data_IF_401845964449
#
_entry.id   IF_401845964449
#
_cell.length_a   1.000
_cell.length_b   1.000
_cell.length_c   1.000
_cell.angle_alpha   90.00
_cell.angle_beta   90.00
_cell.angle_gamma   90.00
#
_symmetry.space_group_name_H-M   'P 1'
#
loop_
_entity.id
_entity.type
_entity.pdbx_description
1 polymer ?
#
# COMPACT_ATOMS: atom_id res chain seq x y z
N UNK A 1 6.88 -11.18 -1.56
CA UNK A 1 5.08 -11.49 -2.25
C UNK A 1 4.34 -10.31 -0.89
N UNK A 2 3.31 -9.81 -1.47
CA UNK A 2 3.00 -8.91 -0.40
C UNK A 2 1.38 -9.55 -0.34
N UNK A 3 1.22 -9.06 1.21
CA UNK A 3 0.01 -10.12 1.36
C UNK A 3 -0.89 -9.31 1.80
N UNK A 4 -1.97 -8.65 1.55
CA UNK A 4 -3.29 -8.00 1.58
C UNK A 4 -3.89 -8.03 2.97
N UNK A 5 -4.36 -7.62 3.75
CA UNK A 5 -5.60 -7.80 4.85
C UNK A 5 -6.82 -7.54 4.20
N UNK A 6 -7.61 -8.78 4.75
CA UNK A 6 -9.29 -8.15 3.73
C UNK A 6 -9.59 -6.89 4.27
N UNK A 7 -10.01 -6.14 3.27
CA UNK A 7 -10.94 -5.07 3.64
C UNK A 7 -12.10 -5.06 5.23
N UNK A 8 -12.91 -6.30 4.74
CA UNK A 8 -13.60 -6.74 5.70
C UNK A 8 -13.23 -6.41 7.14
N UNK A 9 -11.86 -6.46 7.95
CA UNK A 9 -11.15 -6.34 8.58
C UNK A 9 -11.22 -7.57 9.77
N UNK A 10 -11.87 -8.10 9.46
CA UNK A 10 -12.28 -9.63 10.37
C UNK A 10 -11.16 -9.99 11.57
N UNK A 11 -10.04 -9.57 11.62
CA UNK A 11 -9.56 -9.63 12.46
C UNK A 11 -9.90 -8.53 13.71
N UNK A 12 -10.94 -9.30 14.49
CA UNK A 12 -11.70 -8.80 15.15
C UNK A 12 -11.00 -9.52 16.70
N UNK A 13 -10.19 -8.73 17.70
CA UNK A 13 -10.66 -9.11 18.78
C UNK A 13 -11.59 -9.89 19.35
N UNK A 14 -11.33 -11.19 19.37
CA UNK A 14 -12.37 -12.13 19.78
C UNK A 14 -13.09 -13.32 19.06
N UNK A 15 -12.79 -13.32 17.61
CA UNK A 15 -13.17 -14.23 16.89
C UNK A 15 -12.42 -15.60 16.76
N UNK A 16 -13.27 -16.65 16.93
CA UNK A 16 -11.94 -18.02 16.73
C UNK A 16 -11.91 -18.55 14.88
N UNK A 17 -11.11 -17.09 14.58
CA UNK A 17 -10.54 -17.19 13.63
C UNK A 17 -9.03 -16.84 13.37
N UNK A 18 -7.60 -17.79 13.54
CA UNK A 18 -6.69 -17.16 13.58
C UNK A 18 -6.26 -15.09 12.23
N UNK A 19 -5.01 -14.68 12.71
CA UNK A 19 -4.77 -13.49 11.81
C UNK A 19 -4.20 -13.87 10.40
N UNK A 20 -5.63 -14.06 10.20
CA UNK A 20 -5.60 -14.41 8.14
C UNK A 20 -4.17 -13.93 7.55
N UNK A 21 -3.77 -12.82 7.81
CA UNK A 21 -2.66 -11.89 6.81
C UNK A 21 -1.82 -13.25 7.43
N UNK A 22 -1.42 -13.24 8.96
CA UNK A 22 -0.28 -14.35 9.17
C UNK A 22 -0.31 -15.30 8.83
N UNK A 23 -1.03 -16.31 8.60
CA UNK A 23 -1.56 -17.68 8.19
C UNK A 23 -1.10 -17.35 6.69
N UNK A 24 -1.67 -16.77 5.74
CA UNK A 24 -1.01 -16.53 4.40
C UNK A 24 0.26 -16.23 4.07
N UNK A 25 0.48 -14.89 4.82
CA UNK A 25 2.11 -14.68 4.94
C UNK A 25 2.93 -15.57 5.38
N UNK A 26 2.58 -16.68 6.43
CA UNK A 26 3.50 -17.78 6.58
C UNK A 26 3.62 -18.80 5.54
N UNK A 27 2.41 -19.02 4.87
CA UNK A 27 2.24 -19.79 3.71
C UNK A 27 2.78 -19.81 2.17
N UNK A 28 2.71 -18.13 1.98
CA UNK A 28 4.00 -17.44 0.96
C UNK A 28 5.28 -18.26 1.34
N UNK A 29 5.86 -17.37 2.45
CA UNK A 29 6.78 -17.72 3.06
C UNK A 29 7.56 -18.74 2.73
N UNK A 30 6.97 -19.94 3.62
CA UNK A 30 7.26 -21.52 3.25
C UNK A 30 7.40 -21.97 2.00
N UNK A 31 6.56 -21.22 0.71
CA UNK A 31 7.02 -21.75 -0.94
C UNK A 31 8.20 -21.08 -1.47
N UNK A 32 9.24 -20.15 0.04
CA UNK A 32 10.53 -19.90 -0.94
C UNK A 32 10.33 -18.44 -0.97
N UNK A 33 9.39 -17.72 -1.05
CA UNK A 33 8.85 -16.29 -1.34
C UNK A 33 9.14 -15.07 -0.37
N UNK A 34 10.04 -14.08 -0.15
CA UNK A 34 9.73 -13.44 1.06
C UNK A 34 8.71 -12.20 0.80
N UNK A 35 8.09 -12.25 2.24
CA UNK A 35 6.40 -11.89 2.19
C UNK A 35 6.60 -10.43 3.04
N UNK A 36 6.13 -9.89 2.46
CA UNK A 36 5.33 -8.25 3.54
C UNK A 36 4.29 -8.33 4.02
N UNK A 37 3.94 -8.51 5.31
CA UNK A 37 2.64 -8.05 5.91
C UNK A 37 2.02 -7.04 6.23
N UNK A 38 0.69 -7.06 4.99
CA UNK A 38 0.05 -5.68 5.94
C UNK A 38 -0.84 -5.25 6.85
N UNK A 39 -0.59 -4.16 7.13
CA UNK A 39 -1.18 -3.79 8.87
C UNK A 39 -1.47 -2.47 8.72
N UNK A 40 -2.92 -2.84 8.81
CA UNK A 40 -3.49 -1.43 8.42
C UNK A 40 -4.14 -0.66 10.38
N UNK A 41 -3.78 0.44 10.63
CA UNK A 41 -3.80 0.46 11.99
C UNK A 41 -5.52 1.38 12.74
N UNK A 42 -6.24 1.99 11.72
CA UNK A 42 -7.05 2.53 12.10
C UNK A 42 -7.95 2.05 12.88
N UNK A 43 -8.00 1.10 12.93
CA UNK A 43 -8.86 -0.37 14.15
C UNK A 43 -7.82 -1.06 15.30
N UNK A 44 -6.60 -0.36 15.53
CA UNK A 44 -5.69 -1.53 15.73
C UNK A 44 -5.39 -1.10 17.06
N UNK A 45 -5.48 -1.63 18.13
CA UNK A 45 -5.51 -1.10 19.75
C UNK A 45 -3.94 -1.33 19.86
N UNK A 46 -3.01 -1.21 20.95
CA UNK A 46 -1.72 -1.36 21.32
C UNK A 46 -1.72 -3.01 21.26
N UNK A 47 -2.07 -3.40 21.92
CA UNK A 47 -2.44 -4.78 22.93
C UNK A 47 -2.67 -5.89 21.25
N UNK A 48 -3.08 -4.98 20.39
CA UNK A 48 -3.51 -6.10 19.53
C UNK A 48 -2.33 -5.99 18.17
N UNK A 49 -1.53 -5.04 18.20
CA UNK A 49 -0.85 -4.71 17.76
C UNK A 49 0.74 -5.55 17.44
N UNK A 50 0.58 -5.32 19.09
CA UNK A 50 1.82 -6.22 19.79
C UNK A 50 1.62 -7.65 19.43
N UNK A 51 0.44 -7.97 19.86
CA UNK A 51 -0.06 -9.40 19.26
C UNK A 51 0.67 -10.06 18.18
N UNK A 52 0.01 -9.22 16.96
CA UNK A 52 0.12 -8.85 14.92
C UNK A 52 1.93 -9.05 15.14
N UNK A 53 2.94 -8.45 15.78
CA UNK A 53 4.00 -8.36 15.44
C UNK A 53 4.51 -9.12 16.29
N UNK A 54 4.01 -10.19 17.17
CA UNK A 54 5.22 -11.56 18.09
C UNK A 54 4.09 -12.12 16.94
N UNK A 55 3.51 -12.82 16.35
CA UNK A 55 2.73 -13.75 15.66
C UNK A 55 3.76 -13.61 14.29
N UNK A 56 4.02 -12.35 13.86
CA UNK A 56 4.73 -12.20 12.15
C UNK A 56 6.17 -12.89 12.73
N UNK A 57 6.50 -12.57 13.80
CA UNK A 57 7.78 -12.74 14.50
C UNK A 57 7.81 -14.20 14.61
N UNK A 58 7.57 -15.10 15.12
CA UNK A 58 7.20 -16.18 15.64
C UNK A 58 7.33 -17.28 13.93
N UNK A 59 6.18 -16.38 12.88
CA UNK A 59 6.12 -16.74 11.66
C UNK A 59 7.45 -16.32 11.07
N UNK A 60 8.79 -16.04 11.42
CA UNK A 60 9.35 -15.67 10.59
C UNK A 60 9.09 -14.52 9.12
N UNK A 61 7.99 -14.02 9.75
CA UNK A 61 8.21 -12.48 8.63
C UNK A 61 8.77 -11.76 9.32
N UNK A 62 9.48 -10.53 8.22
CA UNK A 62 10.56 -9.52 8.96
C UNK A 62 10.34 -8.26 8.17
N UNK A 63 8.87 -8.42 7.01
CA UNK A 63 8.83 -6.90 6.71
C UNK A 63 7.46 -6.75 6.82
N UNK A 64 7.18 -5.57 7.21
CA UNK A 64 5.66 -5.23 7.82
C UNK A 64 5.60 -3.98 6.98
N UNK A 65 4.54 -3.71 5.95
CA UNK A 65 3.62 -2.27 5.21
C UNK A 65 2.82 -2.35 6.01
N UNK A 66 3.36 -1.18 6.54
CA UNK A 66 2.30 0.08 7.53
C UNK A 66 1.47 0.44 6.87
N UNK A 67 0.23 0.82 7.00
CA UNK A 67 -0.99 1.11 6.75
C UNK A 67 -1.91 1.84 7.43
N UNK A 68 -2.40 3.16 7.34
CA UNK A 68 -3.73 3.43 7.77
C UNK A 68 -4.48 2.57 7.65
N UNK A 69 -5.08 2.53 6.56
CA UNK A 69 -6.19 1.21 6.22
C UNK A 69 -7.37 2.38 6.05
N UNK A 70 -8.77 2.00 5.51
CA UNK A 70 -9.65 2.53 4.86
C UNK A 70 -10.68 2.80 6.04
N UNK A 71 -11.58 3.61 6.16
CA UNK A 71 -12.67 3.56 6.96
C UNK A 71 -13.63 2.96 6.65
N UNK A 72 -14.29 2.12 7.23
CA UNK A 72 -15.68 0.91 7.01
C UNK A 72 -16.77 1.91 7.72
N UNK A 73 -17.84 1.76 7.01
CA UNK A 73 -19.04 2.39 7.80
C UNK A 73 -19.79 1.66 8.62
N UNK A 74 -19.82 2.52 9.99
CA UNK A 74 -20.48 2.24 10.98
C UNK A 74 -19.93 1.43 12.04
N UNK A 75 -17.99 1.57 11.86
CA UNK A 75 -17.17 0.46 12.61
C UNK A 75 -16.32 2.04 13.38
N UNK A 76 -16.28 2.01 14.56
CA UNK A 76 -15.72 2.50 15.58
C UNK A 76 -13.81 2.86 15.11
N UNK A 77 -13.31 3.85 15.08
CA UNK A 77 -12.00 4.00 15.10
C UNK A 77 -11.31 3.47 16.91
N UNK A 78 -10.07 2.98 16.74
CA UNK A 78 -9.30 2.87 17.68
C UNK A 78 -8.87 3.55 18.53
N UNK A 79 -8.56 4.95 17.66
CA UNK A 79 -8.15 6.42 18.05
C UNK A 79 -6.67 5.71 18.69
N UNK A 80 -5.94 5.12 18.38
CA UNK A 80 -4.59 4.67 18.86
C UNK A 80 -3.58 5.17 18.00
N UNK A 81 -3.89 4.85 16.74
CA UNK A 81 -2.77 5.12 15.69
C UNK A 81 -3.45 6.13 14.76
N UNK A 82 -3.43 6.98 14.87
CA UNK A 82 -4.59 7.75 13.86
C UNK A 82 -3.73 8.03 11.92
N UNK A 83 -2.30 7.61 12.02
CA UNK A 83 -1.38 7.67 10.89
C UNK A 83 -0.42 6.41 11.07
N UNK A 84 -0.33 6.09 9.16
CA UNK A 84 0.55 4.74 9.67
C UNK A 84 1.93 5.09 10.09
N UNK A 85 2.32 6.65 9.95
CA UNK A 85 3.63 6.96 10.97
C UNK A 85 3.42 6.97 12.22
N UNK A 86 2.57 6.65 13.13
CA UNK A 86 2.48 6.28 14.43
C UNK A 86 2.42 4.94 14.46
N UNK A 87 1.84 4.11 13.68
CA UNK A 87 2.31 2.49 14.06
C UNK A 87 3.11 2.42 13.65
N UNK A 88 3.95 2.90 12.23
CA UNK A 88 5.86 2.96 12.35
C UNK A 88 6.58 3.03 13.00
N UNK A 89 6.42 3.96 14.10
CA UNK A 89 7.24 4.46 15.14
C UNK A 89 7.22 3.44 16.00
N UNK A 90 5.42 3.53 16.35
CA UNK A 90 5.71 2.21 17.35
C UNK A 90 6.10 0.65 17.27
N UNK A 91 6.27 0.78 16.26
CA UNK A 91 6.58 -0.84 15.35
C UNK A 91 8.39 -0.72 16.15
N UNK A 92 8.78 0.40 15.30
CA UNK A 92 9.95 0.55 15.35
C UNK A 92 10.91 0.73 17.32
N UNK A 93 9.63 1.42 17.98
CA UNK A 93 10.08 1.29 19.29
C UNK A 93 9.59 -0.24 19.92
N UNK A 94 8.53 -1.21 19.58
CA UNK A 94 8.30 -2.15 20.30
C UNK A 94 9.53 -3.48 19.52
N UNK A 95 9.40 -3.82 17.97
CA UNK A 95 10.18 -4.82 17.48
C UNK A 95 11.08 -3.92 16.40
N UNK A 96 12.34 -3.36 16.63
CA UNK A 96 13.01 -2.46 15.63
C UNK A 96 13.87 -3.39 14.39
N UNK A 97 13.52 -4.56 14.77
CA UNK A 97 14.09 -5.70 13.70
C UNK A 97 13.31 -5.56 12.53
N UNK A 98 12.27 -5.30 12.61
CA UNK A 98 11.43 -5.55 11.54
C UNK A 98 11.56 -4.44 10.53
N UNK A 99 11.71 -5.21 9.29
CA UNK A 99 11.52 -3.86 7.96
C UNK A 99 10.39 -3.08 7.71
N UNK A 100 10.13 -2.02 8.26
CA UNK A 100 8.83 -1.39 7.79
C UNK A 100 8.94 -0.05 6.97
N UNK A 101 8.13 -1.01 5.35
CA UNK A 101 7.70 -0.06 4.13
C UNK A 101 6.25 0.59 4.27
N UNK A 102 6.87 1.46 4.10
CA UNK A 102 5.53 2.66 4.12
C UNK A 102 4.85 2.61 2.40
N UNK A 103 3.41 3.29 2.65
CA UNK A 103 2.48 3.41 1.35
C UNK A 103 2.88 4.74 1.11
N UNK A 104 3.22 5.20 -0.44
CA UNK A 104 3.38 6.50 -1.10
C UNK A 104 2.66 6.98 -2.36
N UNK A 105 2.42 8.06 -2.66
CA UNK A 105 1.34 8.34 -3.47
C UNK A 105 1.68 9.29 -4.72
N UNK A 106 2.08 8.83 -5.90
CA UNK A 106 2.97 9.56 -7.04
C UNK A 106 1.75 11.22 -7.04
N UNK A 107 0.84 10.55 -6.92
CA UNK A 107 -0.30 11.75 -7.73
C UNK A 107 -0.86 12.75 -6.58
N UNK A 108 -0.31 12.03 -4.84
CA UNK A 108 -0.65 12.41 -3.95
C UNK A 108 -1.74 11.93 -2.84
N UNK A 109 -2.25 11.76 -1.94
CA UNK A 109 -3.11 11.12 -1.21
C UNK A 109 -4.40 11.74 -1.25
N UNK A 110 -5.53 10.84 -1.68
CA UNK A 110 -6.72 11.43 -1.82
C UNK A 110 -7.05 12.65 -0.82
N UNK A 111 -6.96 12.34 0.30
CA UNK A 111 -7.16 13.29 1.65
C UNK A 111 -6.15 14.53 1.74
N UNK A 112 -5.45 14.34 1.14
CA UNK A 112 -4.14 15.65 1.29
C UNK A 112 -4.48 16.77 0.33
N UNK A 113 -3.95 17.92 1.32
CA UNK A 113 -4.69 19.19 1.14
C UNK A 113 -4.06 20.05 -0.17
N UNK A 114 -2.86 19.39 -0.15
CA UNK A 114 -1.76 18.96 -1.46
C UNK A 114 -0.64 18.76 -1.05
N UNK A 115 -0.07 18.50 -2.71
CA UNK A 115 0.73 18.00 -2.56
C UNK A 115 2.49 18.01 -1.81
N UNK A 116 2.44 19.31 -1.72
CA UNK A 116 3.83 19.44 -0.57
C UNK A 116 2.70 19.03 0.62
N UNK A 117 1.83 18.83 1.33
CA UNK A 117 1.41 18.04 2.51
C UNK A 117 1.53 17.00 2.49
N UNK A 118 1.00 16.27 1.47
CA UNK A 118 1.25 14.46 1.49
C UNK A 118 3.41 14.52 1.46
N UNK A 119 3.63 15.06 0.75
CA UNK A 119 5.38 14.96 0.74
C UNK A 119 5.93 15.14 2.09
N UNK A 120 5.86 16.39 3.07
CA UNK A 120 5.90 15.93 4.62
C UNK A 120 5.38 14.72 4.90
N UNK A 121 4.48 14.72 4.73
CA UNK A 121 3.52 13.54 5.77
C UNK A 121 4.44 12.41 5.48
N UNK A 122 4.84 11.96 4.27
CA UNK A 122 5.79 10.83 3.81
C UNK A 122 6.94 11.09 4.37
N UNK A 123 7.57 12.25 4.37
CA UNK A 123 8.49 12.16 5.21
C UNK A 123 8.52 12.22 6.80
N UNK A 124 7.86 12.43 7.28
CA UNK A 124 6.97 12.05 9.03
C UNK A 124 7.56 10.44 9.11
N UNK A 125 6.84 9.73 7.84
CA UNK A 125 6.38 8.62 8.19
C UNK A 125 7.93 8.33 7.54
N UNK A 126 8.95 8.57 7.07
CA UNK A 126 10.37 8.08 6.87
C UNK A 126 11.01 8.40 8.25
N UNK A 127 11.12 9.44 8.73
CA UNK A 127 11.51 9.77 9.60
C UNK A 127 11.29 8.77 11.49
N UNK A 128 10.12 8.50 10.85
CA UNK A 128 9.38 7.89 12.21
C UNK A 128 10.03 6.25 12.15
N UNK A 129 10.98 5.98 10.64
CA UNK A 129 11.29 4.96 10.61
C UNK A 129 11.52 3.82 9.57
N UNK A 130 10.67 3.96 8.71
CA UNK A 130 9.98 3.52 7.68
C UNK A 130 11.15 3.46 6.49
N UNK A 131 11.74 2.27 6.20
CA UNK A 131 12.89 2.45 4.80
C UNK A 131 12.86 1.93 3.89
N UNK A 132 11.83 1.51 3.17
CA UNK A 132 11.38 1.48 1.86
C UNK A 132 9.86 2.09 2.04
N UNK A 133 9.63 2.35 0.97
CA UNK A 133 8.24 2.85 -0.08
C UNK A 133 8.07 2.15 -0.98
N UNK A 134 6.89 1.99 -0.94
CA UNK A 134 5.69 1.52 -2.12
C UNK A 134 4.61 2.08 -2.55
N UNK A 135 4.97 2.64 -4.04
CA UNK A 135 3.74 3.65 -4.70
C UNK A 135 2.65 2.71 -4.69
N UNK A 136 1.47 3.50 -4.17
CA UNK A 136 0.38 3.48 -5.23
C UNK A 136 0.25 3.36 -6.94
N UNK A 137 -0.50 2.64 -7.59
CA UNK A 137 -0.80 2.54 -9.12
C UNK A 137 -0.29 3.51 -9.38
N UNK A 138 0.07 3.93 -10.10
CA UNK A 138 -0.11 5.10 -11.35
C UNK A 138 0.12 4.48 -12.98
N UNK A 139 -0.22 5.59 -13.98
CA UNK A 139 -0.31 5.28 -15.03
C UNK A 139 0.74 6.26 -16.10
N UNK A 140 1.07 7.29 -15.20
CA UNK A 140 1.70 8.07 -16.48
C UNK A 140 3.07 8.31 -15.06
N UNK A 141 4.02 7.88 -16.01
CA UNK A 141 5.60 7.74 -15.60
C UNK A 141 6.13 9.43 -15.47
N UNK A 142 5.97 10.17 -16.22
CA UNK A 142 6.11 11.52 -15.65
C UNK A 142 5.82 12.03 -14.74
N UNK A 143 4.25 11.70 -13.55
CA UNK A 143 3.82 12.06 -12.44
C UNK A 143 5.02 11.32 -11.15
N UNK A 144 4.95 9.99 -11.57
CA UNK A 144 6.01 9.14 -10.99
C UNK A 144 7.53 9.79 -10.84
N UNK A 145 7.96 10.16 -11.97
CA UNK A 145 9.18 10.80 -11.74
C UNK A 145 9.19 12.55 -11.17
N UNK A 146 8.42 13.04 -11.24
CA UNK A 146 8.49 14.50 -10.45
C UNK A 146 7.80 14.14 -9.23
N UNK A 147 7.49 12.75 -8.71
CA UNK A 147 7.12 12.64 -7.38
C UNK A 147 8.68 12.03 -6.45
N UNK A 148 9.53 11.43 -7.29
CA UNK A 148 10.92 11.41 -6.87
C UNK A 148 11.87 12.12 -6.52
N UNK A 149 11.39 13.52 -7.66
CA UNK A 149 12.36 14.68 -7.63
C UNK A 149 11.99 15.48 -6.13
N UNK A 150 10.45 14.90 -5.96
CA UNK A 150 9.82 16.18 -5.10
C UNK A 150 10.16 15.26 -3.30
N UNK A 151 10.54 13.71 -3.24
CA UNK A 151 11.10 13.45 -2.35
C UNK A 151 12.60 13.49 -1.67
N UNK A 152 13.60 13.58 -3.16
CA UNK A 152 14.94 13.72 -2.99
C UNK A 152 15.02 15.67 -2.51
N UNK A 153 14.15 16.37 -2.95
CA UNK A 153 14.17 17.56 -2.00
C UNK A 153 13.83 17.62 -1.06
N UNK A 154 12.86 17.00 -0.41
CA UNK A 154 12.29 17.08 1.14
C UNK A 154 13.56 15.87 1.58
N UNK A 155 14.67 15.95 1.12
CA UNK A 155 15.34 14.61 1.64
C UNK A 155 14.26 13.15 2.10
N UNK A 156 13.83 12.68 1.53
CA UNK A 156 13.25 11.15 1.41
C UNK A 156 14.26 10.16 0.47
N UNK A 157 15.68 9.37 1.06
CA UNK A 157 16.18 9.06 0.58
C UNK A 157 16.34 7.14 0.65
N UNK A 158 15.14 7.02 1.02
CA UNK A 158 14.76 5.30 1.05
C UNK A 158 14.79 5.13 -0.05
N UNK A 159 15.20 3.54 -0.59
CA UNK A 159 14.32 2.88 -1.77
C UNK A 159 12.61 3.21 -2.19
N UNK A 160 12.36 3.68 -2.99
CA UNK A 160 10.70 3.47 -3.35
C UNK A 160 10.55 2.60 -4.51
N UNK A 161 9.79 1.82 -4.55
CA UNK A 161 9.44 0.55 -5.31
C UNK A 161 8.40 1.16 -6.35
N UNK A 162 8.03 1.09 -7.52
CA UNK A 162 6.97 1.58 -8.20
C UNK A 162 5.90 0.18 -8.35
N UNK A 163 4.73 0.81 -8.21
CA UNK A 163 3.34 0.38 -7.69
C UNK A 163 2.95 -0.34 -9.29
N UNK A 164 3.02 -1.04 -10.39
CA UNK A 164 2.47 -1.24 -11.48
C UNK A 164 1.35 -2.35 -11.37
N UNK A 165 0.80 -1.95 -12.27
CA UNK A 165 -0.58 -2.85 -12.30
C UNK A 165 -1.33 -3.10 -13.69
N UNK A 166 -0.87 -4.44 -14.16
CA UNK A 166 -1.96 -3.95 -15.55
C UNK A 166 -3.31 -4.40 -15.63
N UNK A 167 -3.92 -3.28 -16.01
CA UNK A 167 -5.41 -3.01 -15.96
C UNK A 167 -5.81 -3.84 -17.17
N UNK A 168 -6.82 -5.38 -17.05
CA UNK A 168 -7.10 -6.26 -17.73
C UNK A 168 -8.82 -6.37 -18.05
N UNK A 169 -9.95 -5.28 -17.35
CA UNK A 169 -10.58 -4.76 -17.82
C UNK A 169 -10.82 -3.57 -17.75
N UNK A 170 -12.23 -3.41 -18.41
CA UNK A 170 -13.20 -1.68 -18.00
C UNK A 170 -13.04 -1.58 -16.87
N UNK A 171 -14.16 -2.42 -16.47
CA UNK A 171 -14.82 -1.54 -15.10
C UNK A 171 -13.26 -1.79 -13.35
N UNK A 172 -11.85 -2.58 -13.97
CA UNK A 172 -11.22 -2.23 -12.62
C UNK A 172 -10.31 -1.00 -13.16
N UNK A 173 -11.19 -0.03 -14.76
CA UNK A 173 -9.78 1.21 -15.08
C UNK A 173 -10.73 2.35 -14.13
N UNK A 174 -12.46 2.31 -14.20
CA UNK A 174 -13.12 3.17 -13.36
C UNK A 174 -12.75 3.05 -11.67
N UNK A 175 -12.90 1.59 -11.23
CA UNK A 175 -12.39 2.14 -9.72
C UNK A 175 -11.23 2.19 -9.69
N UNK A 176 -10.06 2.12 -10.41
CA UNK A 176 -8.87 2.54 -9.60
C UNK A 176 -8.80 4.12 -10.02
N UNK A 177 -9.41 4.51 -11.13
CA UNK A 177 -8.78 5.89 -11.53
C UNK A 177 -9.87 6.54 -10.07
N UNK A 178 -11.52 6.44 -9.37
CA UNK A 178 -11.60 6.47 -8.22
C UNK A 178 -11.27 6.40 -7.10
N UNK A 179 -10.93 4.92 -6.93
CA UNK A 179 -9.97 4.86 -5.40
C UNK A 179 -8.71 5.40 -5.36
N UNK A 180 -7.96 5.22 -6.51
CA UNK A 180 -6.25 5.91 -6.18
C UNK A 180 -6.25 6.67 -6.59
N UNK A 181 -7.32 7.63 -7.07
CA UNK A 181 -7.24 8.89 -7.86
C UNK A 181 -6.15 9.56 -8.61
N UNK A 182 -5.84 7.90 -9.60
CA UNK A 182 -4.86 8.12 -10.42
C UNK A 182 -5.34 8.47 -11.46
N UNK A 183 -4.25 9.68 -12.24
CA UNK A 183 -5.01 9.85 -13.74
C UNK A 183 -4.58 8.90 -14.65
N UNK A 184 -5.76 8.94 -15.75
CA UNK A 184 -5.15 8.13 -16.67
C UNK A 184 -5.05 8.94 -18.33
N UNK A 185 -3.41 8.67 -18.63
CA UNK A 185 -3.06 9.11 -19.84
C UNK A 185 -3.85 9.17 -21.05
N UNK A 186 -3.86 10.23 -21.84
CA UNK A 186 -4.65 10.23 -23.25
C UNK A 186 -4.43 9.39 -23.78
N UNK A 187 -2.79 8.95 -24.10
CA UNK A 187 -2.12 7.77 -24.56
C UNK A 187 -3.22 6.28 -24.44
N UNK A 188 -3.51 5.99 -23.43
CA UNK A 188 -3.86 4.93 -22.35
C UNK A 188 -5.25 5.20 -23.19
N UNK A 189 -5.75 5.81 -22.69
CA UNK A 189 -7.63 6.46 -23.06
C UNK A 189 -7.80 5.87 -24.15
N UNK A 190 -7.12 6.39 -25.20
CA UNK A 190 -7.37 6.26 -26.75
C UNK A 190 -6.73 4.85 -26.95
N UNK A 191 -6.20 4.13 -26.84
CA UNK A 191 -5.82 2.57 -26.42
C UNK A 191 -6.90 1.90 -26.39
N UNK A 192 -7.57 2.42 -25.28
CA UNK A 192 -8.87 1.13 -24.62
C UNK A 192 -10.05 1.34 -25.47
N UNK A 193 -10.08 3.16 -25.59
CA UNK A 193 -11.19 3.32 -26.86
C UNK A 193 -11.33 2.85 -28.33
N UNK A 194 -10.12 2.39 -28.64
CA UNK A 194 -9.72 1.87 -30.06
C UNK A 194 -9.70 0.35 -30.12
N UNK A 195 -9.12 -0.27 -28.70
CA UNK A 195 -8.78 -1.68 -28.77
C UNK A 195 -10.17 -2.48 -27.94
N UNK A 196 -10.46 -2.05 -26.64
CA UNK A 196 -10.68 -2.41 -25.74
C UNK A 196 -12.45 -3.28 -25.81
N UNK A 197 -13.01 -3.59 -27.30
CA UNK A 197 -14.32 -3.80 -26.89
C UNK A 197 -14.22 -5.56 -26.33
N UNK A 198 -13.26 -6.14 -26.84
CA UNK A 198 -13.51 -7.51 -26.24
C UNK A 198 -12.16 -8.04 -25.14
N UNK A 199 -12.97 -8.70 -24.26
CA UNK A 199 -12.43 -8.78 -23.07
C UNK A 199 -10.48 -8.98 -23.50
N UNK A 200 -9.78 -9.71 -24.64
CA UNK A 200 -8.93 -10.57 -24.77
C UNK A 200 -8.07 -8.86 -24.90
N UNK A 201 -8.74 -8.38 -26.14
CA UNK A 201 -7.96 -7.27 -26.03
C UNK A 201 -7.67 -6.27 -25.48
N UNK A 202 -8.67 -6.11 -24.14
CA UNK A 202 -8.48 -5.10 -23.24
C UNK A 202 -7.39 -5.86 -22.25
N UNK A 203 -7.12 -6.81 -21.97
CA UNK A 203 -6.51 -7.43 -21.54
C UNK A 203 -4.83 -7.25 -22.22
N UNK A 204 -4.26 -7.63 -22.94
CA UNK A 204 -4.08 -7.33 -24.06
C UNK A 204 -3.02 -6.19 -24.22
N UNK A 205 -3.79 -5.17 -24.53
CA UNK A 205 -3.28 -3.52 -23.98
C UNK A 205 -3.01 -3.26 -22.39
N UNK A 206 -3.61 -3.67 -21.06
CA UNK A 206 -3.42 -3.68 -20.34
C UNK A 206 -2.04 -4.11 -19.80
N UNK A 207 -1.82 -5.20 -20.03
CA UNK A 207 -0.07 -5.70 -20.06
C UNK A 207 0.59 -4.97 -20.89
N UNK A 208 0.58 -4.74 -22.32
CA UNK A 208 1.51 -4.07 -23.15
C UNK A 208 1.72 -2.98 -22.78
N UNK A 209 1.03 -1.58 -22.11
CA UNK A 209 1.04 -0.78 -21.12
C UNK A 209 1.78 -0.74 -20.18
N UNK A 210 0.92 -1.79 -19.37
CA UNK A 210 2.23 -2.43 -17.77
C UNK A 210 3.88 -2.19 -18.41
N UNK A 211 3.59 -3.02 -19.57
CA UNK A 211 5.17 -3.65 -19.90
C UNK A 211 5.93 -2.30 -20.72
N UNK A 212 4.94 -1.25 -21.36
CA UNK A 212 5.99 0.02 -21.35
C UNK A 212 5.98 0.98 -20.78
N UNK A 213 5.35 0.89 -19.06
CA UNK A 213 5.68 2.00 -18.09
C UNK A 213 6.92 1.41 -17.62
#
# INVERSE_FOLDING_TARGET
>A
AQVTHDADGASGAGGKGGNRTVEVATYIKQLGCETAAHMPCIYLTEEAALQNLKELKEAGIENILALRGDEVPGRERAHVFEHASDLVAFIKEKEPDFNVIGACYPEGHTEAKTLAADIRNLKTKVDAGASELISQLFFDNALFYRFLERCEIAGINVPIEAGIMPVTNKAQIERMVTMCGATLPIKFQRAIAKYGDTPESMRDIGIAYAVDQ
#
